data_IF_707371864393
#
_entry.id   IF_707371864393
#
_cell.length_a   1.000
_cell.length_b   1.000
_cell.length_c   1.000
_cell.angle_alpha   90.00
_cell.angle_beta   90.00
_cell.angle_gamma   90.00
#
_symmetry.space_group_name_H-M   'P 1'
#
loop_
_entity.id
_entity.type
_entity.pdbx_description
1 polymer ?
#
# COMPACT_ATOMS: atom_id res chain seq x y z
N UNK A 1 -6.68 23.62 4.51
CA UNK A 1 -6.92 22.45 4.58
C UNK A 1 -5.65 21.63 3.51
N UNK A 2 -5.96 20.61 4.08
CA UNK A 2 -4.30 19.60 3.06
C UNK A 2 -4.44 19.46 1.80
N UNK A 3 -3.36 19.56 0.77
CA UNK A 3 -3.48 18.91 -0.41
C UNK A 3 -3.56 17.46 -0.64
N UNK A 4 -4.80 17.21 -1.11
CA UNK A 4 -4.89 15.89 -0.96
C UNK A 4 -4.64 15.04 -2.74
N UNK A 5 -3.56 14.15 -2.44
CA UNK A 5 -3.70 13.07 -3.30
C UNK A 5 -3.99 11.75 -2.96
N UNK A 6 -4.40 11.23 -4.71
CA UNK A 6 -5.09 9.61 -4.93
C UNK A 6 -4.16 9.12 -5.90
N UNK A 7 -3.67 8.45 -5.73
CA UNK A 7 -3.12 7.72 -6.81
C UNK A 7 -3.88 7.12 -7.64
N UNK A 8 -3.57 7.27 -9.48
CA UNK A 8 -3.97 5.83 -10.21
C UNK A 8 -3.70 4.64 -9.79
N UNK A 9 -4.93 3.87 -10.57
CA UNK A 9 -4.27 2.66 -10.44
C UNK A 9 -4.12 1.50 -11.11
N UNK A 10 -4.25 2.29 -12.83
CA UNK A 10 -3.44 2.10 -14.04
C UNK A 10 -3.11 3.25 -14.30
N UNK A 11 -2.31 3.09 -15.92
CA UNK A 11 -2.06 4.27 -16.75
C UNK A 11 -3.35 5.12 -17.19
N UNK A 12 -4.40 4.59 -17.57
CA UNK A 12 -5.45 5.12 -17.80
C UNK A 12 -6.38 5.82 -16.74
N UNK A 13 -6.09 5.26 -15.32
CA UNK A 13 -7.04 6.61 -14.41
C UNK A 13 -6.92 7.80 -13.96
N UNK A 14 -5.77 8.36 -14.68
CA UNK A 14 -5.21 10.13 -14.84
C UNK A 14 -6.10 10.68 -14.02
N UNK A 15 -7.64 10.58 -15.09
CA UNK A 15 -8.49 11.24 -15.27
C UNK A 15 -9.82 11.26 -13.99
N UNK A 16 -10.44 10.01 -13.71
CA UNK A 16 -10.87 9.20 -12.72
C UNK A 16 -10.28 9.38 -11.36
N UNK A 17 -8.97 9.67 -11.00
CA UNK A 17 -8.25 9.98 -9.92
C UNK A 17 -8.15 11.26 -9.73
N UNK A 18 -8.11 12.23 -10.50
CA UNK A 18 -8.33 13.49 -10.39
C UNK A 18 -9.65 13.72 -10.00
N UNK A 19 -10.55 13.44 -10.53
CA UNK A 19 -12.04 13.61 -10.08
C UNK A 19 -12.28 13.64 -9.07
N UNK A 20 -11.42 12.04 -8.13
CA UNK A 20 -11.73 11.72 -7.23
C UNK A 20 -10.82 12.64 -5.60
N UNK A 21 -10.09 13.27 -6.16
CA UNK A 21 -9.34 13.77 -5.66
C UNK A 21 -10.03 15.50 -5.33
N UNK A 22 -10.43 15.79 -6.91
CA UNK A 22 -11.43 17.18 -6.22
C UNK A 22 -12.78 16.70 -5.60
N UNK A 23 -13.23 15.58 -6.05
CA UNK A 23 -14.98 15.50 -4.85
C UNK A 23 -14.07 15.14 -3.73
N UNK A 24 -12.92 14.91 -2.95
CA UNK A 24 -12.47 14.54 -2.16
C UNK A 24 -11.83 16.00 -1.15
N UNK A 25 -11.42 16.63 -1.81
CA UNK A 25 -11.31 18.08 -1.61
C UNK A 25 -12.34 18.72 -1.33
N UNK A 26 -14.04 18.82 -1.66
CA UNK A 26 -15.17 19.07 -1.53
C UNK A 26 -15.70 17.89 -0.09
N UNK A 27 -15.14 17.15 0.33
CA UNK A 27 -15.48 16.01 1.50
C UNK A 27 -16.59 15.16 0.96
N UNK A 28 -16.41 15.10 -0.52
CA UNK A 28 -17.09 13.82 -0.59
C UNK A 28 -16.28 12.21 -1.00
N UNK A 29 -16.73 11.28 -1.12
CA UNK A 29 -16.27 10.21 -1.15
C UNK A 29 -16.55 9.42 -2.24
N UNK A 30 -15.82 9.12 -3.68
CA UNK A 30 -16.38 8.49 -4.64
C UNK A 30 -14.91 8.06 -4.87
N UNK A 31 -15.46 6.91 -5.31
CA UNK A 31 -13.97 5.74 -5.83
C UNK A 31 -13.58 6.10 -7.12
N UNK A 32 -12.32 5.56 -7.34
CA UNK A 32 -12.25 5.74 -8.57
C UNK A 32 -13.04 4.93 -9.83
N UNK A 33 -13.03 3.30 -9.29
CA UNK A 33 -13.83 2.79 -9.76
C UNK A 33 -14.74 2.98 -10.16
N UNK A 34 -15.68 3.36 -9.71
CA UNK A 34 -17.09 3.83 -9.61
C UNK A 34 -17.13 5.48 -10.52
N UNK A 35 -16.36 6.43 -10.56
CA UNK A 35 -15.93 7.30 -11.49
C UNK A 35 -15.35 6.77 -12.45
N UNK A 36 -14.65 5.92 -12.91
CA UNK A 36 -14.27 5.54 -13.70
C UNK A 36 -15.35 4.87 -14.51
N UNK A 37 -16.21 3.77 -14.21
CA UNK A 37 -17.29 3.56 -14.81
C UNK A 37 -18.13 4.87 -15.27
N UNK A 38 -18.21 6.19 -14.47
CA UNK A 38 -19.38 7.23 -14.89
C UNK A 38 -18.43 7.55 -16.30
N UNK A 39 -17.16 7.58 -16.37
CA UNK A 39 -16.88 8.85 -16.97
C UNK A 39 -16.24 7.42 -18.36
N UNK A 40 -16.95 6.39 -18.43
CA UNK A 40 -16.53 5.47 -19.63
C UNK A 40 -15.04 5.64 -19.73
N UNK A 41 -14.30 5.11 -18.93
CA UNK A 41 -12.76 5.24 -18.80
C UNK A 41 -12.59 3.52 -19.43
N UNK A 42 -11.73 3.98 -20.51
CA UNK A 42 -11.12 2.82 -21.29
C UNK A 42 -9.59 2.48 -21.04
N UNK A 43 -9.08 1.59 -22.12
CA UNK A 43 -7.75 1.27 -21.65
C UNK A 43 -6.53 2.65 -22.94
N UNK A 44 -7.39 3.43 -23.46
CA UNK A 44 -6.77 4.69 -24.05
C UNK A 44 -7.12 5.56 -22.87
N UNK A 45 -7.71 5.79 -21.94
CA UNK A 45 -8.00 6.76 -21.10
C UNK A 45 -8.98 7.45 -21.10
N UNK A 46 -9.01 8.59 -20.80
CA UNK A 46 -10.45 9.20 -20.11
C UNK A 46 -10.72 10.68 -21.48
N UNK A 47 -11.57 10.80 -22.13
CA UNK A 47 -11.56 12.21 -22.95
C UNK A 47 -11.73 13.41 -22.13
N UNK A 48 -11.67 14.74 -21.88
CA UNK A 48 -12.14 15.61 -21.41
C UNK A 48 -13.44 15.85 -21.53
N UNK A 49 -14.01 15.39 -22.76
CA UNK A 49 -15.80 15.19 -22.30
C UNK A 49 -16.23 13.85 -21.49
N UNK A 50 -15.65 13.34 -21.83
CA UNK A 50 -16.30 11.80 -20.47
C UNK A 50 -15.96 12.30 -19.18
N UNK A 51 -15.16 13.10 -18.74
CA UNK A 51 -14.40 13.07 -17.67
C UNK A 51 -15.18 14.31 -17.29
N UNK A 52 -16.03 15.21 -18.57
CA UNK A 52 -16.87 16.35 -17.54
C UNK A 52 -18.10 15.54 -17.48
N UNK A 53 -18.47 14.29 -18.05
CA UNK A 53 -19.95 14.06 -18.11
C UNK A 53 -19.69 13.17 -16.59
N UNK A 54 -18.42 12.28 -16.50
CA UNK A 54 -18.70 12.05 -15.24
C UNK A 54 -18.68 12.90 -14.30
N UNK A 55 -17.84 14.06 -14.39
CA UNK A 55 -18.11 15.29 -13.15
C UNK A 55 -19.55 15.91 -12.60
N UNK A 56 -20.76 15.52 -13.74
CA UNK A 56 -21.15 15.76 -14.23
C UNK A 56 -22.38 14.90 -13.17
N UNK A 57 -22.13 14.00 -13.48
CA UNK A 57 -23.36 12.73 -12.96
C UNK A 57 -22.65 12.59 -11.37
N UNK A 58 -21.63 13.04 -11.06
CA UNK A 58 -21.28 12.97 -9.33
C UNK A 58 -21.99 14.07 -8.42
N UNK A 59 -22.64 15.07 -9.58
CA UNK A 59 -22.63 15.99 -9.02
C UNK A 59 -22.31 17.50 -8.75
N UNK A 60 -20.93 17.23 -10.19
CA UNK A 60 -20.47 19.00 -10.08
C UNK A 60 -20.93 19.54 -11.59
N UNK A 61 -20.81 20.51 -11.36
CA UNK A 61 -20.78 21.30 -12.76
C UNK A 61 -19.46 22.05 -13.49
N UNK A 62 -19.25 21.13 -14.25
CA UNK A 62 -17.71 20.90 -14.59
C UNK A 62 -17.88 22.39 -15.91
N UNK A 63 -16.68 22.48 -16.08
CA UNK A 63 -16.77 23.62 -17.11
C UNK A 63 -15.53 23.43 -17.97
N UNK A 64 -15.47 23.31 -18.99
CA UNK A 64 -13.87 23.05 -19.76
C UNK A 64 -13.56 24.00 -20.14
N UNK A 65 -12.23 24.67 -20.42
CA UNK A 65 -11.78 25.81 -20.44
C UNK A 65 -10.12 25.80 -21.61
N UNK A 66 -10.08 26.28 -22.71
CA UNK A 66 -8.88 25.92 -23.84
C UNK A 66 -8.24 27.88 -23.70
N UNK A 67 -7.05 27.66 -23.24
CA UNK A 67 -6.72 28.98 -23.49
C UNK A 67 -6.04 29.33 -24.54
N UNK A 68 -6.35 30.26 -25.30
CA UNK A 68 -5.72 30.71 -26.64
C UNK A 68 -4.48 31.00 -26.40
N UNK A 69 -3.91 31.20 -27.39
CA UNK A 69 -2.57 30.95 -27.39
C UNK A 69 -1.59 32.38 -27.44
N UNK A 70 -2.14 33.27 -27.50
CA UNK A 70 -1.83 34.86 -27.18
C UNK A 70 -1.93 35.10 -26.25
N UNK A 71 -2.84 34.84 -24.97
CA UNK A 71 -3.21 35.05 -23.92
C UNK A 71 -1.78 34.86 -22.73
N UNK A 72 -1.46 36.11 -22.92
CA UNK A 72 0.01 35.89 -21.62
C UNK A 72 -0.74 34.99 -20.43
N UNK A 73 0.47 35.55 -19.73
CA UNK A 73 0.99 34.75 -17.78
C UNK A 73 -0.66 34.89 -16.74
N UNK A 74 -1.51 35.47 -17.26
CA UNK A 74 -2.40 36.38 -16.14
C UNK A 74 -3.48 35.26 -16.44
N UNK A 75 -4.06 34.74 -17.53
CA UNK A 75 -5.36 33.64 -17.45
C UNK A 75 -5.55 32.63 -16.33
N UNK A 76 -4.57 31.89 -15.93
CA UNK A 76 -4.00 31.56 -14.35
C UNK A 76 -4.81 32.22 -13.39
N UNK A 77 -4.52 33.35 -13.12
CA UNK A 77 -5.16 33.91 -12.07
C UNK A 77 -6.52 34.24 -11.50
N UNK A 78 -7.16 33.97 -12.68
CA UNK A 78 -8.74 34.17 -12.07
C UNK A 78 -9.33 32.82 -12.26
N UNK A 79 -8.62 31.99 -12.29
CA UNK A 79 -9.14 30.72 -12.24
C UNK A 79 -9.59 29.74 -10.76
N UNK A 80 -10.75 29.39 -10.78
CA UNK A 80 -11.35 28.62 -9.74
C UNK A 80 -10.55 27.11 -9.43
N UNK A 81 -10.44 26.98 -8.01
CA UNK A 81 -9.54 25.95 -7.48
C UNK A 81 -10.06 25.28 -6.62
N UNK A 82 -10.13 24.02 -6.54
CA UNK A 82 -9.40 23.37 -7.05
C UNK A 82 -9.59 23.03 -8.45
N UNK A 83 -8.61 23.07 -9.62
CA UNK A 83 -8.86 22.84 -11.11
C UNK A 83 -8.42 21.42 -11.89
N UNK A 84 -8.76 20.65 -12.84
CA UNK A 84 -8.08 20.00 -13.47
C UNK A 84 -7.46 20.23 -14.31
N UNK A 85 -6.11 19.70 -14.52
CA UNK A 85 -5.02 20.40 -15.90
C UNK A 85 -4.88 19.54 -16.61
N UNK A 86 -5.11 19.14 -18.47
CA UNK A 86 -4.32 18.61 -19.00
C UNK A 86 -3.32 18.70 -19.64
N UNK A 87 -2.40 17.64 -19.36
CA UNK A 87 -0.85 17.52 -19.27
C UNK A 87 -0.48 16.93 -20.43
N UNK A 88 0.60 17.29 -21.33
CA UNK A 88 1.59 16.33 -22.32
C UNK A 88 2.55 16.11 -22.08
N UNK A 89 3.57 14.71 -22.07
CA UNK A 89 4.21 14.19 -21.10
C UNK A 89 4.97 13.15 -22.31
N UNK A 90 6.35 13.96 -22.12
CA UNK A 90 7.35 13.31 -23.25
C UNK A 90 6.62 13.51 -24.69
N UNK A 91 6.31 14.69 -24.77
CA UNK A 91 5.96 14.82 -26.30
C UNK A 91 4.11 14.32 -27.03
N UNK A 92 3.86 13.15 -26.48
CA UNK A 92 3.02 12.28 -26.51
C UNK A 92 1.80 11.47 -25.77
N UNK A 93 2.19 11.51 -24.56
CA UNK A 93 1.78 11.03 -23.60
C UNK A 93 0.39 11.74 -23.21
N UNK A 94 -0.94 11.72 -22.67
CA UNK A 94 -1.51 13.10 -22.59
C UNK A 94 -2.20 11.93 -21.06
N UNK A 95 -1.85 13.39 -20.37
CA UNK A 95 -1.68 13.15 -18.42
C UNK A 95 -3.01 13.96 -17.87
N UNK A 96 -3.69 13.66 -17.02
CA UNK A 96 -4.33 14.78 -16.02
C UNK A 96 -3.60 15.16 -14.72
N UNK A 97 -3.70 16.36 -14.00
CA UNK A 97 -3.35 16.70 -13.03
C UNK A 97 -4.44 17.43 -12.44
N UNK A 98 -4.07 17.53 -10.85
CA UNK A 98 -5.15 18.58 -10.18
C UNK A 98 -4.45 19.83 -9.61
N UNK A 99 -4.46 20.87 -9.98
CA UNK A 99 -3.97 22.53 -9.63
C UNK A 99 -5.10 22.55 -8.13
N UNK A 100 -4.00 22.37 -6.82
CA UNK A 100 -4.75 23.31 -5.92
C UNK A 100 -4.35 24.86 -5.45
N UNK A 101 -3.42 24.79 -6.00
CA UNK A 101 -2.96 26.49 -5.25
C UNK A 101 -2.07 27.24 -6.75
N UNK A 102 -1.83 28.44 -6.87
CA UNK A 102 -1.10 28.37 -8.00
C UNK A 102 -0.42 29.98 -7.50
N UNK A 103 1.31 30.47 -6.72
CA UNK A 103 1.53 31.55 -6.21
C UNK A 103 2.22 32.25 -6.93
N UNK A 104 2.85 33.65 -6.74
CA UNK A 104 3.33 34.21 -7.99
C UNK A 104 4.21 33.74 -8.68
N UNK A 105 5.31 32.56 -8.63
CA UNK A 105 6.42 31.84 -9.12
C UNK A 105 5.97 30.43 -9.20
N UNK A 106 5.35 29.66 -8.20
CA UNK A 106 4.99 28.09 -8.36
C UNK A 106 3.57 27.84 -8.61
N UNK A 107 3.43 26.45 -8.66
CA UNK A 107 2.24 25.97 -9.06
C UNK A 107 2.10 24.82 -8.13
N UNK A 108 1.49 24.40 -7.30
CA UNK A 108 1.50 23.42 -6.67
C UNK A 108 0.11 22.13 -7.25
N UNK A 109 0.45 21.18 -7.64
CA UNK A 109 0.23 20.42 -8.59
C UNK A 109 0.21 19.11 -7.80
N UNK A 110 -0.74 18.11 -7.94
CA UNK A 110 -1.17 16.99 -7.61
C UNK A 110 -1.24 16.05 -9.06
N UNK A 111 -0.28 15.48 -8.75
CA UNK A 111 0.20 14.18 -9.78
C UNK A 111 -0.01 13.16 -9.47
N UNK A 112 -1.65 12.27 -9.85
CA UNK A 112 -1.82 11.06 -9.85
C UNK A 112 -1.15 9.75 -9.76
N UNK A 113 -0.04 10.12 -10.63
CA UNK A 113 1.48 9.10 -10.89
C UNK A 113 2.64 9.69 -10.09
N UNK A 114 2.50 10.48 -9.40
CA UNK A 114 3.88 11.02 -8.81
C UNK A 114 3.55 11.54 -7.46
N UNK A 115 2.59 11.89 -7.13
CA UNK A 115 1.95 13.02 -5.88
C UNK A 115 2.54 13.88 -6.13
N UNK A 116 2.03 15.05 -5.03
CA UNK A 116 2.00 16.39 -4.46
C UNK A 116 3.71 17.07 -5.08
N UNK A 117 3.22 17.89 -6.31
CA UNK A 117 5.23 18.61 -6.51
C UNK A 117 4.77 19.98 -6.35
N UNK A 118 5.75 20.94 -6.52
CA UNK A 118 5.78 21.94 -6.63
C UNK A 118 6.22 22.88 -7.90
N UNK A 119 6.02 23.05 -8.82
CA UNK A 119 6.89 23.38 -9.68
C UNK A 119 6.74 24.58 -9.93
N UNK A 120 7.83 25.67 -10.90
CA UNK A 120 7.71 26.67 -11.38
C UNK A 120 6.75 26.75 -12.69
N UNK A 121 6.21 28.11 -12.46
CA UNK A 121 5.42 28.22 -13.50
C UNK A 121 5.86 28.32 -15.26
N UNK A 122 7.41 28.49 -15.47
CA UNK A 122 7.87 28.60 -16.93
C UNK A 122 7.52 27.23 -17.27
N UNK A 123 7.75 26.23 -16.22
CA UNK A 123 7.74 24.92 -16.22
C UNK A 123 6.60 24.23 -16.79
N UNK A 124 5.25 24.66 -15.98
CA UNK A 124 4.21 24.23 -16.14
C UNK A 124 3.42 24.86 -17.50
N UNK A 125 4.11 25.80 -18.23
CA UNK A 125 3.71 26.15 -19.57
C UNK A 125 4.68 25.93 -20.66
N UNK A 126 6.31 24.72 -20.12
CA UNK A 126 6.61 24.04 -21.28
C UNK A 126 7.51 25.30 -22.03
N UNK A 127 8.15 26.15 -21.24
CA UNK A 127 8.73 27.24 -22.21
C UNK A 127 10.29 27.45 -21.72
N UNK A 128 10.36 26.78 -20.47
CA UNK A 128 11.65 26.24 -20.75
C UNK A 128 11.92 24.68 -20.38
N UNK A 129 13.10 24.32 -21.27
CA UNK A 129 13.49 22.42 -21.17
C UNK A 129 13.58 22.14 -20.03
N UNK A 130 12.79 21.61 -18.84
CA UNK A 130 12.83 21.49 -18.01
C UNK A 130 12.06 20.13 -17.81
N UNK A 131 13.47 19.45 -17.17
CA UNK A 131 12.94 17.62 -17.37
C UNK A 131 12.74 17.92 -15.27
N UNK A 132 11.53 16.73 -15.04
CA UNK A 132 11.30 16.53 -13.90
C UNK A 132 11.39 15.02 -14.08
N UNK A 133 12.10 14.95 -13.10
CA UNK A 133 12.41 13.16 -12.94
C UNK A 133 12.66 12.55 -14.47
N UNK A 134 13.59 13.27 -15.49
CA UNK A 134 13.60 12.69 -16.73
C UNK A 134 12.64 13.14 -17.48
N UNK A 135 11.50 13.76 -17.18
CA UNK A 135 10.03 13.41 -17.93
C UNK A 135 10.24 15.05 -18.41
N UNK A 136 9.75 15.17 -19.26
CA UNK A 136 9.47 16.83 -20.02
C UNK A 136 7.83 16.65 -19.89
N UNK A 137 7.28 17.49 -19.04
CA UNK A 137 5.97 18.53 -18.94
C UNK A 137 4.97 19.67 -19.58
N UNK A 138 4.20 19.44 -20.29
CA UNK A 138 3.65 20.68 -20.90
C UNK A 138 2.17 20.61 -20.98
N UNK A 139 1.57 21.69 -20.58
CA UNK A 139 0.37 22.06 -20.35
C UNK A 139 0.04 22.14 -21.85
N UNK A 140 -1.31 21.60 -21.89
CA UNK A 140 -1.76 21.48 -23.22
C UNK A 140 -2.59 22.86 -24.08
N UNK A 141 -2.78 23.57 -22.52
CA UNK A 141 -3.80 24.73 -22.76
C UNK A 141 -5.03 24.52 -22.48
N UNK A 142 -5.55 23.15 -22.19
CA UNK A 142 -7.26 23.23 -21.11
C UNK A 142 -7.10 22.65 -20.20
N UNK A 143 -8.22 23.28 -19.02
CA UNK A 143 -8.39 23.21 -17.79
C UNK A 143 -10.16 22.82 -17.66
N UNK A 144 -10.18 22.10 -16.68
CA UNK A 144 -11.82 21.69 -16.50
C UNK A 144 -11.73 22.24 -14.73
N UNK A 145 -12.75 23.24 -14.98
CA UNK A 145 -13.22 23.98 -13.58
C UNK A 145 -14.41 23.21 -12.83
N UNK A 146 -14.54 23.15 -11.93
CA UNK A 146 -15.23 22.05 -10.83
C UNK A 146 -16.05 22.82 -9.50
N UNK A 147 -17.26 22.97 -9.82
CA UNK A 147 -17.98 23.88 -8.78
C UNK A 147 -19.03 22.56 -8.38
N UNK A 148 -19.36 22.59 -7.06
CA UNK A 148 -20.11 21.22 -6.38
C UNK A 148 -21.45 21.80 -6.33
N UNK A 149 -22.64 21.14 -6.91
CA UNK A 149 -24.22 21.64 -6.77
C UNK A 149 -24.47 20.56 -5.27
N UNK A 150 -25.68 21.49 -5.44
CA UNK A 150 -26.50 20.81 -4.07
C UNK A 150 -26.67 19.35 -4.59
N UNK A 151 -26.38 18.92 -5.41
CA UNK A 151 -26.24 17.31 -5.71
C UNK A 151 -25.58 16.57 -5.23
N UNK A 152 -24.73 17.23 -5.04
CA UNK A 152 -23.05 16.74 -4.41
C UNK A 152 -23.09 16.47 -3.06
N UNK A 153 -23.07 14.77 -2.83
CA UNK A 153 -23.34 13.83 -1.78
C UNK A 153 -22.06 14.39 -0.94
N UNK A 154 -22.00 15.27 0.16
CA UNK A 154 -20.84 14.86 1.16
C UNK A 154 -20.88 14.45 2.48
N UNK A 155 -21.16 12.75 1.91
CA UNK A 155 -20.89 11.87 2.44
C UNK A 155 -19.39 11.46 3.03
N UNK A 156 -18.89 11.62 3.19
CA UNK A 156 -17.15 11.36 3.83
C UNK A 156 -17.59 10.15 4.83
N UNK A 157 -18.23 8.90 4.72
CA UNK A 157 -18.12 7.66 4.75
C UNK A 157 -16.00 6.80 4.89
N UNK A 158 -15.64 7.60 6.28
CA UNK A 158 -14.48 7.07 6.18
C UNK A 158 -14.51 5.65 6.09
N UNK A 159 -14.24 5.10 5.30
CA UNK A 159 -13.71 3.11 5.17
C UNK A 159 -13.03 3.18 6.39
N UNK A 160 -13.67 2.48 7.68
CA UNK A 160 -12.85 2.11 8.50
C UNK A 160 -12.60 0.44 7.88
N UNK A 161 -11.29 0.53 7.22
CA UNK A 161 -10.04 -0.68 6.84
C UNK A 161 -10.39 -1.79 7.66
N UNK A 162 -10.13 -1.00 8.97
CA UNK A 162 -10.09 -2.31 10.00
C UNK A 162 -10.75 -2.91 10.45
N UNK A 163 -12.34 -2.29 10.98
CA UNK A 163 -13.85 -2.73 11.04
C UNK A 163 -13.64 -3.93 9.92
N UNK A 164 -13.74 -3.97 8.22
CA UNK A 164 -13.94 -4.44 7.67
C UNK A 164 -13.16 -5.76 7.65
N UNK A 165 -11.84 -5.26 8.06
CA UNK A 165 -10.90 -7.02 7.81
C UNK A 165 -11.40 -7.51 9.38
N UNK A 166 -11.81 -7.07 10.25
CA UNK A 166 -12.32 -7.65 11.61
C UNK A 166 -13.65 -8.64 11.41
N UNK A 167 -13.94 -8.11 10.24
CA UNK A 167 -15.97 -8.88 9.78
C UNK A 167 -15.35 -9.47 9.03
N UNK A 168 -14.38 -9.98 8.43
CA UNK A 168 -13.60 -11.16 7.80
C UNK A 168 -13.47 -12.31 8.48
N UNK A 169 -12.68 -12.20 9.57
CA UNK A 169 -12.84 -13.28 10.78
C UNK A 169 -13.45 -13.72 11.77
N UNK A 170 -14.96 -13.43 11.68
CA UNK A 170 -16.09 -13.34 12.33
C UNK A 170 -16.89 -14.85 11.79
N UNK A 171 -16.41 -15.62 10.64
CA UNK A 171 -17.11 -16.66 10.13
C UNK A 171 -15.99 -17.91 11.05
N UNK A 172 -14.43 -17.15 11.39
CA UNK A 172 -13.74 -18.00 11.80
C UNK A 172 -13.29 -17.93 13.17
N UNK A 173 -14.10 -17.24 14.00
CA UNK A 173 -13.90 -17.02 15.12
C UNK A 173 -13.87 -17.79 16.06
N UNK A 174 -14.23 -19.13 16.02
CA UNK A 174 -14.07 -20.72 16.97
C UNK A 174 -12.44 -21.11 16.65
N UNK A 175 -11.85 -20.53 15.44
CA UNK A 175 -10.40 -20.75 15.22
C UNK A 175 -9.44 -19.77 15.60
N UNK A 176 -9.89 -18.64 15.61
CA UNK A 176 -9.47 -17.46 15.82
C UNK A 176 -9.29 -17.75 17.69
N UNK A 177 -10.25 -18.07 18.16
CA UNK A 177 -10.51 -18.47 19.73
C UNK A 177 -9.43 -18.82 20.27
N UNK A 178 -9.38 -20.64 19.66
CA UNK A 178 -8.67 -21.74 19.73
C UNK A 178 -7.21 -20.98 19.59
N UNK A 179 -6.43 -20.35 18.40
CA UNK A 179 -5.16 -19.57 18.59
C UNK A 179 -4.93 -18.64 19.65
N UNK A 180 -5.77 -17.90 20.28
CA UNK A 180 -5.48 -17.07 21.07
C UNK A 180 -5.28 -17.72 22.28
N UNK A 181 -5.90 -19.31 22.98
CA UNK A 181 -6.21 -19.89 23.68
C UNK A 181 -4.94 -20.58 24.60
N UNK A 182 -4.05 -21.17 22.97
CA UNK A 182 -3.54 -22.09 22.40
C UNK A 182 -2.17 -21.46 22.94
N UNK A 183 -1.90 -19.94 22.17
CA UNK A 183 -0.78 -19.00 22.36
C UNK A 183 -0.95 -18.50 23.87
N UNK A 184 -1.66 -18.60 24.77
CA UNK A 184 -1.37 -18.04 25.74
C UNK A 184 -1.18 -18.98 26.92
N UNK A 185 -1.45 -20.69 26.50
CA UNK A 185 -0.80 -21.41 27.15
C UNK A 185 1.18 -21.92 26.81
N UNK A 186 0.90 -21.39 25.90
CA UNK A 186 2.14 -21.56 25.48
C UNK A 186 3.38 -20.23 25.87
N UNK A 187 2.42 -19.03 26.22
CA UNK A 187 3.04 -18.03 26.49
C UNK A 187 3.26 -18.29 28.33
N UNK A 188 2.11 -18.56 28.86
CA UNK A 188 2.34 -19.42 30.52
C UNK A 188 3.84 -19.94 29.92
N UNK A 189 3.92 -21.17 29.49
CA UNK A 189 5.36 -21.81 29.16
C UNK A 189 6.71 -21.46 29.16
N UNK A 190 6.76 -20.64 28.03
CA UNK A 190 7.34 -19.36 27.95
C UNK A 190 7.95 -18.53 29.28
N UNK A 191 6.93 -18.20 29.91
CA UNK A 191 7.49 -17.75 31.36
C UNK A 191 7.87 -18.74 32.12
N UNK A 192 7.56 -19.83 32.59
CA UNK A 192 7.66 -20.85 33.00
C UNK A 192 9.41 -21.31 32.92
N UNK A 193 10.05 -21.45 31.56
CA UNK A 193 11.26 -21.02 31.18
C UNK A 193 12.10 -20.21 32.17
N UNK A 194 11.23 -18.93 32.24
CA UNK A 194 12.51 -17.63 32.82
C UNK A 194 12.65 -18.23 34.11
N UNK A 195 11.70 -18.78 34.57
CA UNK A 195 11.58 -19.41 36.72
C UNK A 195 12.56 -20.32 36.26
N UNK A 196 12.91 -21.53 35.37
CA UNK A 196 13.48 -22.65 35.73
C UNK A 196 14.99 -22.23 35.87
N UNK A 197 15.43 -21.33 34.87
CA UNK A 197 16.70 -20.35 34.58
C UNK A 197 16.89 -19.54 36.54
N UNK A 198 16.03 -18.80 36.66
CA UNK A 198 16.00 -18.35 37.95
C UNK A 198 16.67 -19.61 39.24
N UNK A 199 15.39 -20.43 39.30
CA UNK A 199 16.49 -22.02 40.56
C UNK A 199 17.46 -21.95 40.12
N UNK A 200 18.07 -22.06 38.95
CA UNK A 200 19.10 -23.29 38.37
C UNK A 200 19.88 -22.44 38.93
N UNK A 201 20.25 -20.83 38.93
CA UNK A 201 20.97 -19.80 38.97
C UNK A 201 21.64 -19.49 40.32
N UNK A 202 20.08 -19.78 41.11
CA UNK A 202 19.79 -18.41 42.54
C UNK A 202 20.01 -20.16 43.74
N UNK A 203 19.69 -21.16 43.31
CA UNK A 203 19.58 -22.29 44.09
C UNK A 203 20.55 -23.66 43.90
N UNK A 204 20.44 -24.14 42.37
CA UNK A 204 20.87 -25.34 42.64
C UNK A 204 22.47 -25.00 42.29
N UNK A 205 23.19 -24.35 41.67
CA UNK A 205 24.35 -24.08 41.22
C UNK A 205 25.24 -23.84 42.46
N UNK A 206 24.65 -22.98 43.90
CA UNK A 206 25.00 -22.35 45.03
C UNK A 206 24.87 -23.72 45.60
N UNK A 207 24.22 -24.44 45.79
CA UNK A 207 24.46 -25.55 46.88
C UNK A 207 24.46 -26.87 46.34
N UNK A 208 25.16 -26.70 45.03
CA UNK A 208 25.84 -28.05 44.83
C UNK A 208 25.01 -29.36 44.67
N UNK A 209 23.68 -29.09 44.47
CA UNK A 209 22.37 -30.03 44.29
C UNK A 209 22.62 -30.90 43.46
N UNK A 210 23.15 -31.50 42.84
CA UNK A 210 22.94 -32.46 41.73
C UNK A 210 21.79 -33.36 41.81
N UNK A 211 21.41 -33.93 42.69
CA UNK A 211 20.00 -35.11 42.77
C UNK A 211 18.94 -33.45 41.74
N UNK A 212 19.15 -32.69 42.79
CA UNK A 212 17.57 -31.35 42.81
C UNK A 212 18.41 -30.54 40.71
N UNK A 213 19.32 -30.63 40.65
CA UNK A 213 19.33 -30.75 39.16
C UNK A 213 18.73 -31.77 37.92
N UNK A 214 18.81 -32.38 38.38
CA UNK A 214 18.64 -33.93 37.01
C UNK A 214 16.81 -33.84 37.07
N UNK A 215 15.88 -33.83 38.22
CA UNK A 215 14.85 -33.58 38.59
C UNK A 215 14.26 -32.30 37.71
N UNK A 216 15.06 -31.00 38.43
CA UNK A 216 14.32 -29.92 37.57
C UNK A 216 14.48 -30.08 36.32
N UNK A 217 15.91 -30.56 35.14
CA UNK A 217 16.55 -30.64 34.03
C UNK A 217 14.95 -31.56 32.98
N UNK A 218 14.92 -32.72 33.66
CA UNK A 218 13.47 -33.65 33.42
C UNK A 218 12.28 -33.10 32.92
N UNK A 219 11.49 -32.53 34.40
CA UNK A 219 11.20 -31.36 33.92
C UNK A 219 11.21 -30.53 33.06
N UNK A 220 12.03 -29.82 33.04
CA UNK A 220 12.09 -28.51 31.97
C UNK A 220 12.28 -29.75 30.62
N UNK A 221 13.00 -30.70 30.60
CA UNK A 221 12.76 -31.24 29.20
C UNK A 221 11.40 -31.25 28.71
N UNK A 222 10.29 -31.77 29.14
CA UNK A 222 9.04 -32.36 29.42
C UNK A 222 8.22 -30.74 28.57
N UNK A 223 8.66 -29.59 29.55
CA UNK A 223 8.21 -28.47 29.14
C UNK A 223 8.57 -27.89 27.58
N UNK A 224 9.63 -28.33 27.43
CA UNK A 224 10.31 -27.93 25.69
C UNK A 224 9.75 -28.46 24.96
N UNK A 225 9.28 -30.04 25.28
CA UNK A 225 8.37 -30.85 24.18
C UNK A 225 6.64 -30.46 24.40
N UNK A 226 6.59 -29.89 25.47
CA UNK A 226 5.47 -29.45 25.45
C UNK A 226 5.00 -28.00 24.58
N UNK A 227 6.03 -27.26 24.67
CA UNK A 227 6.10 -25.71 23.85
C UNK A 227 6.41 -26.04 22.32
N UNK A 228 6.68 -26.99 22.23
CA UNK A 228 7.18 -27.79 20.73
C UNK A 228 5.79 -27.92 19.81
N UNK A 229 5.51 -28.90 21.12
CA UNK A 229 3.81 -29.05 20.35
C UNK A 229 2.53 -28.09 20.32
N UNK A 230 2.61 -27.70 21.62
CA UNK A 230 1.67 -26.52 21.35
C UNK A 230 2.06 -24.89 20.22
N UNK A 231 3.43 -25.13 19.65
CA UNK A 231 3.68 -24.44 18.73
C UNK A 231 3.53 -24.42 17.42
N UNK A 232 4.25 -26.13 17.22
CA UNK A 232 3.38 -27.12 16.13
C UNK A 232 2.01 -26.58 15.71
N UNK A 233 0.95 -26.81 17.09
CA UNK A 233 -0.57 -26.30 17.11
C UNK A 233 -1.34 -25.44 16.67
N UNK A 234 0.07 -24.37 16.83
CA UNK A 234 -1.17 -23.00 16.68
C UNK A 234 -0.27 -22.28 15.52
N UNK A 235 0.97 -22.92 14.72
CA UNK A 235 0.93 -22.68 13.20
C UNK A 235 -0.20 -23.53 12.41
N UNK A 236 -0.10 -24.73 13.08
CA UNK A 236 -1.11 -25.38 11.80
C UNK A 236 -2.77 -24.88 11.91
N UNK A 237 -2.97 -24.46 13.32
CA UNK A 237 -4.23 -23.68 13.26
C UNK A 237 -4.32 -22.18 12.50
N UNK A 238 -2.80 -21.48 12.50
CA UNK A 238 -3.19 -20.68 11.82
C UNK A 238 -2.96 -20.28 10.11
N UNK A 239 -2.54 -21.96 9.67
CA UNK A 239 -2.31 -22.00 8.07
C UNK A 239 -4.20 -22.25 7.80
N UNK A 240 -4.77 -23.19 8.81
CA UNK A 240 -6.36 -23.21 8.58
C UNK A 240 -7.04 -22.16 8.20
N UNK A 241 -6.62 -21.55 9.21
CA UNK A 241 -7.13 -19.89 9.52
C UNK A 241 -6.97 -19.48 7.80
N UNK A 242 -5.83 -19.47 7.64
CA UNK A 242 -5.66 -18.61 6.26
C UNK A 242 -6.25 -18.98 5.10
N UNK A 243 -5.96 -20.51 5.09
CA UNK A 243 -7.03 -21.33 4.27
C UNK A 243 -8.48 -20.79 4.04
N UNK A 244 -8.99 -20.73 5.04
CA UNK A 244 -10.13 -20.63 5.54
C UNK A 244 -10.69 -19.25 4.79
N UNK A 245 -9.60 -17.92 5.40
CA UNK A 245 -10.24 -16.41 4.55
C UNK A 245 -10.15 -16.63 3.11
N UNK A 246 -8.56 -17.22 2.51
CA UNK A 246 -8.06 -17.58 1.03
C UNK A 246 -9.54 -18.11 0.28
N UNK A 247 -10.02 -19.29 0.71
CA UNK A 247 -10.88 -19.75 0.41
C UNK A 247 -12.58 -18.95 0.28
N UNK A 248 -12.61 -18.37 1.18
CA UNK A 248 -13.98 -17.35 1.04
C UNK A 248 -14.02 -15.88 0.17
N UNK A 249 -12.51 -15.63 0.35
CA UNK A 249 -12.34 -13.82 -0.42
C UNK A 249 -11.81 -14.31 -2.08
N UNK A 250 -11.50 -15.47 -1.87
CA UNK A 250 -11.59 -15.84 -2.98
C UNK A 250 -12.46 -16.12 -4.33
N UNK A 251 -13.77 -17.26 -3.82
CA UNK A 251 -14.63 -17.64 -3.68
C UNK A 251 -16.03 -16.77 -3.94
N UNK A 252 -15.80 -15.27 -3.17
CA UNK A 252 -16.23 -13.98 -3.04
C UNK A 252 -16.23 -12.97 -4.64
N UNK A 253 -14.79 -13.28 -4.86
CA UNK A 253 -14.26 -12.41 -5.97
C UNK A 253 -14.43 -13.18 -7.35
N UNK A 254 -14.31 -14.46 -7.31
CA UNK A 254 -14.50 -15.52 -8.51
C UNK A 254 -16.42 -14.77 -8.84
N UNK A 255 -17.44 -15.30 -7.78
CA UNK A 255 -18.78 -14.83 -7.40
C UNK A 255 -19.06 -13.65 -8.44
N UNK A 256 -18.09 -12.13 -7.71
CA UNK A 256 -18.41 -10.77 -8.00
C UNK A 256 -17.94 -10.82 -9.36
N UNK A 257 -16.76 -11.10 -9.68
CA UNK A 257 -16.39 -11.29 -11.30
C UNK A 257 -17.28 -12.04 -12.13
N UNK A 258 -17.87 -12.75 -12.04
CA UNK A 258 -18.77 -13.71 -13.07
C UNK A 258 -20.01 -13.21 -13.29
N UNK A 259 -20.44 -12.09 -12.59
CA UNK A 259 -21.87 -11.46 -12.35
C UNK A 259 -21.46 -9.55 -13.15
N UNK A 260 -20.04 -9.16 -13.34
CA UNK A 260 -20.00 -8.48 -14.33
C UNK A 260 -20.28 -8.11 -16.02
N UNK A 261 -20.61 -7.46 -16.12
CA UNK A 261 -20.85 -6.93 -17.39
C UNK A 261 -19.76 -7.31 -18.54
N UNK A 262 -20.04 -7.63 -19.35
CA UNK A 262 -18.74 -7.99 -20.34
C UNK A 262 -17.87 -6.72 -20.61
N UNK A 263 -18.71 -5.70 -20.87
CA UNK A 263 -18.04 -4.13 -20.89
C UNK A 263 -16.72 -3.88 -20.25
N UNK A 264 -17.02 -4.46 -18.54
CA UNK A 264 -15.82 -4.33 -18.02
C UNK A 264 -14.73 -5.05 -18.23
N UNK A 265 -14.86 -6.06 -18.98
CA UNK A 265 -13.73 -6.95 -19.06
C UNK A 265 -12.86 -6.38 -20.80
N UNK A 266 -13.82 -5.73 -21.68
CA UNK A 266 -13.24 -5.03 -23.08
C UNK A 266 -12.91 -4.31 -22.67
N UNK A 267 -12.68 -3.23 -21.12
CA UNK A 267 -12.34 -2.06 -20.75
C UNK A 267 -11.06 -2.17 -19.89
N UNK A 268 -10.71 -3.60 -19.58
CA UNK A 268 -9.48 -3.86 -18.67
C UNK A 268 -8.46 -4.67 -18.68
N UNK A 269 -7.20 -4.40 -18.95
CA UNK A 269 -6.29 -5.85 -19.10
C UNK A 269 -6.53 -7.19 -17.93
N UNK A 270 -6.16 -8.33 -18.52
CA UNK A 270 -6.58 -9.56 -17.46
C UNK A 270 -5.26 -9.85 -16.90
N UNK A 271 -4.04 -8.95 -16.67
CA UNK A 271 -3.31 -8.34 -15.74
C UNK A 271 -3.81 -7.67 -15.15
N UNK A 272 -4.59 -6.76 -14.49
CA UNK A 272 -5.00 -6.37 -13.87
C UNK A 272 -5.74 -6.97 -13.46
N UNK A 273 -6.68 -7.68 -13.81
CA UNK A 273 -7.48 -8.77 -13.20
C UNK A 273 -7.33 -9.44 -11.86
N UNK A 274 -6.28 -9.88 -12.90
CA UNK A 274 -5.16 -11.42 -12.13
C UNK A 274 -4.46 -10.45 -10.79
N UNK A 275 -3.99 -9.40 -11.15
CA UNK A 275 -3.12 -8.45 -9.75
C UNK A 275 -4.41 -8.34 -8.77
N UNK A 276 -5.45 -8.22 -8.69
CA UNK A 276 -6.21 -8.04 -7.92
C UNK A 276 -6.42 -9.52 -6.98
N UNK A 277 -6.98 -10.57 -8.02
CA UNK A 277 -6.52 -11.40 -7.14
C UNK A 277 -5.34 -11.75 -6.03
N UNK A 278 -4.37 -11.24 -6.40
CA UNK A 278 -3.01 -11.93 -6.10
C UNK A 278 -2.91 -11.01 -4.67
N UNK A 279 -3.68 -9.69 -4.65
CA UNK A 279 -4.12 -9.20 -3.45
C UNK A 279 -5.03 -9.51 -2.39
N UNK A 280 -5.68 -10.69 -2.39
CA UNK A 280 -6.59 -11.61 -1.48
C UNK A 280 -5.14 -12.48 -0.62
N UNK A 281 -4.27 -13.04 -1.01
CA UNK A 281 -3.25 -13.34 -1.08
C UNK A 281 -2.33 -12.69 0.30
N UNK A 282 -2.10 -11.29 0.02
CA UNK A 282 -2.12 -10.20 1.29
C UNK A 282 -2.34 -9.96 2.43
N UNK A 283 -3.69 -9.91 1.89
CA UNK A 283 -4.79 -9.43 2.98
C UNK A 283 -4.65 -10.86 4.11
N UNK A 284 -5.27 -12.13 3.38
CA UNK A 284 -4.91 -13.03 4.30
C UNK A 284 -3.95 -13.63 5.30
N UNK A 285 -2.79 -13.08 4.98
CA UNK A 285 -1.63 -12.99 5.74
C UNK A 285 -1.38 -12.44 6.39
N UNK A 286 -2.06 -11.14 6.16
CA UNK A 286 -1.73 -9.90 7.44
C UNK A 286 -3.01 -10.11 8.17
N UNK A 287 -3.92 -10.55 7.78
CA UNK A 287 -5.23 -10.86 8.71
C UNK A 287 -4.19 -11.88 9.73
N UNK A 288 -3.83 -13.48 9.25
CA UNK A 288 -3.13 -14.33 9.65
C UNK A 288 -2.18 -14.25 10.99
N UNK A 289 -1.21 -13.25 10.56
CA UNK A 289 -0.05 -12.86 11.21
C UNK A 289 -0.90 -11.43 12.59
N UNK A 290 -1.36 -10.69 12.07
CA UNK A 290 -2.53 -9.71 12.74
C UNK A 290 -3.11 -10.77 14.10
N UNK A 291 -3.49 -11.79 13.54
CA UNK A 291 -4.32 -12.54 14.65
C UNK A 291 -3.23 -13.07 15.46
N UNK A 292 -2.13 -13.61 15.03
CA UNK A 292 -1.07 -14.70 15.61
C UNK A 292 -0.07 -13.57 16.72
N UNK A 293 -0.04 -12.06 16.28
CA UNK A 293 1.26 -11.40 16.85
C UNK A 293 0.56 -10.42 17.19
N UNK A 294 -0.10 -9.56 16.92
CA UNK A 294 -0.51 -8.36 18.02
C UNK A 294 -1.69 -8.83 19.32
N UNK A 295 -2.16 -9.69 19.26
CA UNK A 295 -3.32 -10.54 20.51
C UNK A 295 -2.52 -11.34 21.47
N UNK A 296 -1.55 -11.68 20.54
CA UNK A 296 -0.39 -12.61 22.16
C UNK A 296 0.52 -12.12 22.31
N UNK A 297 1.43 -11.20 21.62
CA UNK A 297 2.77 -10.81 21.71
C UNK A 297 2.60 -9.34 22.59
N UNK A 298 1.37 -9.25 22.44
CA UNK A 298 0.93 -7.83 23.49
C UNK A 298 0.65 -8.23 24.67
N UNK A 299 -0.11 -9.64 25.02
CA UNK A 299 -0.11 -10.00 26.27
C UNK A 299 1.08 -10.66 26.62
N UNK A 300 1.85 -11.24 25.79
CA UNK A 300 3.00 -11.82 26.63
C UNK A 300 4.19 -10.67 26.93
N UNK A 301 3.84 -9.40 26.22
CA UNK A 301 5.20 -8.30 26.66
C UNK A 301 4.31 -7.57 28.49
N UNK A 302 3.37 -7.64 28.14
CA UNK A 302 2.26 -7.17 29.36
C UNK A 302 2.68 -8.10 30.64
N UNK A 303 2.14 -9.37 30.19
CA UNK A 303 2.98 -10.71 31.10
C UNK A 303 4.34 -10.55 32.00
N UNK A 304 5.35 -10.45 30.66
CA UNK A 304 6.80 -9.92 30.59
C UNK A 304 6.92 -8.58 31.46
N UNK A 305 6.49 -7.48 31.49
CA UNK A 305 6.69 -6.60 31.73
C UNK A 305 6.23 -6.43 33.34
N UNK A 306 5.09 -7.28 33.88
CA UNK A 306 4.58 -6.85 35.46
C UNK A 306 5.50 -8.02 35.92
N UNK A 307 5.98 -9.11 35.58
CA UNK A 307 6.78 -9.83 36.12
C UNK A 307 8.28 -9.12 36.47
N UNK A 308 8.68 -8.46 35.52
CA UNK A 308 9.83 -7.62 35.58
C UNK A 308 9.68 -6.36 36.95
N UNK A 309 8.63 -5.89 36.73
CA UNK A 309 8.16 -5.15 37.54
C UNK A 309 8.36 -5.35 38.89
N UNK A 310 7.33 -6.40 39.16
CA UNK A 310 7.59 -7.16 40.71
C UNK A 310 8.77 -7.48 41.29
N UNK A 311 9.91 -7.95 40.33
CA UNK A 311 11.44 -8.18 40.12
C UNK A 311 12.04 -7.15 40.83
N UNK A 312 12.45 -6.49 40.15
CA UNK A 312 13.51 -5.03 39.96
C UNK A 312 12.65 -4.05 39.57
N UNK A 313 12.50 -2.28 39.95
CA UNK A 313 12.34 -1.58 39.24
C UNK A 313 12.93 -0.79 38.16
N UNK A 314 14.41 -0.99 38.64
CA UNK A 314 15.31 -0.84 37.97
C UNK A 314 15.30 -1.25 36.43
N UNK A 315 15.52 -2.71 37.00
CA UNK A 315 15.74 -3.89 35.09
C UNK A 315 14.53 -3.21 34.47
N UNK A 316 12.56 -2.91 34.94
CA UNK A 316 12.02 -2.43 34.12
C UNK A 316 12.13 -1.28 33.68
N UNK A 317 12.65 -0.05 34.03
CA UNK A 317 12.74 1.10 33.80
C UNK A 317 13.75 0.95 32.79
N UNK A 318 14.57 -0.09 32.65
CA UNK A 318 15.79 -0.16 32.28
C UNK A 318 15.62 -0.54 30.24
N UNK A 319 14.42 -1.63 30.77
CA UNK A 319 13.81 -1.81 29.76
C UNK A 319 12.67 -1.12 28.91
N UNK A 320 12.12 -0.60 29.24
CA UNK A 320 11.41 0.62 28.82
C UNK A 320 11.85 1.76 28.06
N UNK A 321 13.07 2.31 28.97
CA UNK A 321 14.04 3.15 27.73
C UNK A 321 14.73 2.76 26.47
N UNK A 322 15.02 0.99 26.66
CA UNK A 322 15.47 0.37 25.49
C UNK A 322 14.41 0.35 24.43
N UNK A 323 13.22 0.18 24.79
CA UNK A 323 12.00 -0.04 24.15
C UNK A 323 11.42 0.99 23.47
N UNK A 324 11.82 2.52 23.98
CA UNK A 324 11.30 3.75 23.56
C UNK A 324 12.26 4.05 22.16
N UNK A 325 13.67 3.52 23.13
CA UNK A 325 14.90 4.13 22.21
C UNK A 325 14.83 3.39 20.73
N UNK A 326 14.11 1.95 20.33
CA UNK A 326 13.76 1.51 19.32
C UNK A 326 12.58 1.81 18.99
N UNK A 327 11.54 2.45 19.56
CA UNK A 327 10.67 3.15 18.72
C UNK A 327 10.89 3.81 18.05
N UNK A 328 11.99 5.23 18.66
CA UNK A 328 11.97 6.14 18.22
C UNK A 328 12.78 5.57 16.72
N UNK A 329 14.13 4.61 16.84
CA UNK A 329 14.90 4.54 15.59
C UNK A 329 13.83 3.84 14.86
N UNK A 330 12.98 2.77 14.54
CA UNK A 330 11.48 2.39 13.96
C UNK A 330 11.06 3.75 12.94
N UNK A 331 10.86 4.96 13.75
CA UNK A 331 10.32 6.09 13.73
C UNK A 331 11.06 7.29 12.55
N UNK A 332 12.13 7.15 12.78
CA UNK A 332 13.31 8.34 12.17
C UNK A 332 13.39 7.23 10.50
N UNK A 333 13.27 6.02 10.39
CA UNK A 333 13.69 4.85 9.67
C UNK A 333 12.59 4.66 8.53
N UNK A 334 11.25 4.62 8.95
CA UNK A 334 10.27 4.37 8.69
C UNK A 334 9.48 5.25 6.82
N UNK A 335 10.04 6.56 7.11
CA UNK A 335 9.57 7.46 6.17
C UNK A 335 11.02 6.91 5.03
N UNK A 336 12.13 6.59 5.27
CA UNK A 336 13.18 6.33 4.54
C UNK A 336 12.72 4.91 3.52
N UNK A 337 12.30 3.87 4.47
CA UNK A 337 11.78 2.22 4.26
C UNK A 337 10.52 2.62 3.15
N UNK A 338 9.69 3.38 3.47
CA UNK A 338 8.33 3.42 2.73
C UNK A 338 9.04 3.61 1.35
N UNK A 339 9.74 4.91 1.26
CA UNK A 339 10.31 5.39 -0.23
C UNK A 339 10.58 4.38 -0.86
N UNK A 340 11.65 3.58 -0.08
CA UNK A 340 12.80 2.72 -0.63
C UNK A 340 11.82 1.17 -1.25
N UNK A 341 10.67 1.07 -0.45
CA UNK A 341 9.52 -0.20 -0.77
C UNK A 341 9.42 0.11 -1.82
N UNK A 342 8.54 1.57 -2.12
CA UNK A 342 7.79 1.85 -2.85
C UNK A 342 8.75 1.74 -4.53
N UNK A 343 9.96 2.69 -4.56
CA UNK A 343 10.88 2.27 -6.01
C UNK A 343 10.61 0.68 -5.86
N UNK A 344 11.04 -0.21 -5.16
CA UNK A 344 11.30 -1.81 -5.25
C UNK A 344 9.86 -2.38 -6.05
N UNK A 345 8.83 -1.82 -5.96
CA UNK A 345 7.20 -2.42 -6.10
C UNK A 345 7.14 -1.56 -7.03
N UNK A 346 7.18 -0.77 -7.68
CA UNK A 346 7.50 0.28 -9.00
C UNK A 346 8.79 -0.26 -9.97
N UNK A 347 9.64 -0.82 -9.71
CA UNK A 347 10.37 -1.42 -10.92
C UNK A 347 10.35 -2.60 -10.74
N UNK A 348 9.64 -3.09 -9.81
CA UNK A 348 9.80 -4.86 -10.04
C UNK A 348 8.47 -4.69 -10.83
N UNK A 349 7.57 -3.73 -11.25
CA UNK A 349 5.94 -3.89 -11.71
C UNK A 349 6.71 -3.53 -13.42
N UNK A 350 7.54 -2.79 -13.32
CA UNK A 350 8.11 -2.16 -15.07
C UNK A 350 9.10 -3.53 -15.42
N UNK A 351 9.95 -4.43 -14.43
CA UNK A 351 10.85 -5.50 -14.76
C UNK A 351 9.40 -6.20 -15.94
N UNK A 352 8.70 -6.94 -14.86
CA UNK A 352 7.66 -7.93 -15.14
C UNK A 352 6.68 -7.14 -16.44
N UNK A 353 6.61 -5.89 -16.64
CA UNK A 353 6.11 -5.46 -17.84
C UNK A 353 6.77 -5.55 -18.69
N UNK A 354 8.35 -5.34 -18.82
CA UNK A 354 9.00 -5.63 -20.37
C UNK A 354 9.31 -7.33 -20.15
N UNK A 355 9.35 -7.98 -19.54
CA UNK A 355 9.21 -9.41 -19.54
C UNK A 355 7.91 -9.88 -20.24
N UNK A 356 7.15 -9.63 -19.77
CA UNK A 356 5.26 -9.54 -20.65
C UNK A 356 5.81 -9.20 -21.79
N UNK A 357 6.20 -8.22 -22.54
CA UNK A 357 5.98 -7.60 -23.79
C UNK A 357 7.42 -8.35 -24.76
N UNK A 358 8.15 -8.87 -24.08
CA UNK A 358 9.41 -9.39 -24.60
C UNK A 358 8.78 -11.04 -25.22
N UNK A 359 8.38 -11.34 -24.38
CA UNK A 359 7.39 -12.94 -24.32
C UNK A 359 6.12 -12.70 -25.17
N UNK A 360 5.63 -11.97 -25.02
CA UNK A 360 4.66 -11.81 -26.27
C UNK A 360 5.23 -11.35 -27.52
N UNK A 361 6.01 -10.57 -27.97
CA UNK A 361 6.29 -10.27 -29.21
C UNK A 361 7.92 -11.23 -29.54
N UNK A 362 8.12 -12.20 -28.79
CA UNK A 362 9.13 -12.94 -28.93
C UNK A 362 9.20 -13.74 -30.89
N UNK A 363 8.01 -13.81 -31.69
CA UNK A 363 8.10 -14.33 -32.61
C UNK A 363 8.94 -12.85 -33.16
N UNK A 364 8.18 -11.70 -33.41
CA UNK A 364 8.75 -9.72 -33.95
C UNK A 364 10.47 -10.13 -33.45
N UNK A 365 10.43 -10.53 -32.11
CA UNK A 365 11.93 -10.25 -32.08
C UNK A 365 12.62 -11.29 -32.96
N UNK A 366 12.13 -12.40 -33.26
CA UNK A 366 13.66 -13.10 -34.18
C UNK A 366 13.39 -12.84 -35.04
N UNK A 367 12.04 -12.86 -36.42
CA UNK A 367 11.95 -12.25 -37.06
C UNK A 367 12.81 -11.14 -37.97
N UNK A 368 13.12 -9.93 -36.89
CA UNK A 368 13.77 -8.85 -36.94
C UNK A 368 15.52 -8.83 -36.33
N UNK A 369 15.80 -10.09 -35.91
CA UNK A 369 17.27 -10.48 -35.56
C UNK A 369 17.47 -9.38 -34.07
N UNK A 370 16.21 -8.92 -33.30
CA UNK A 370 16.64 -7.87 -32.29
C UNK A 370 16.84 -8.19 -31.07
N UNK A 371 17.39 -9.41 -30.75
CA UNK A 371 17.22 -9.83 -29.72
C UNK A 371 18.30 -9.38 -28.42
N UNK A 372 19.48 -9.11 -29.13
CA UNK A 372 20.28 -8.32 -28.14
C UNK A 372 19.92 -6.95 -28.25
N UNK A 373 18.89 -6.67 -28.88
CA UNK A 373 18.47 -4.74 -28.33
C UNK A 373 17.41 -5.42 -27.23
N UNK A 374 16.58 -6.61 -27.20
CA UNK A 374 15.74 -6.72 -26.33
C UNK A 374 16.91 -7.19 -24.63
N UNK A 375 17.39 -7.46 -25.22
CA UNK A 375 18.49 -8.48 -24.14
C UNK A 375 18.90 -6.71 -22.82
N UNK A 376 19.46 -5.80 -23.68
CA UNK A 376 19.79 -4.68 -23.03
C UNK A 376 18.87 -4.36 -22.73
N UNK A 377 17.29 -3.84 -23.19
CA UNK A 377 16.51 -3.59 -22.70
C UNK A 377 15.62 -4.07 -21.02
N UNK A 378 16.04 -5.73 -21.01
CA UNK A 378 15.54 -6.36 -20.22
C UNK A 378 16.30 -5.71 -19.00
N UNK A 379 17.61 -6.03 -19.28
CA UNK A 379 19.42 -6.16 -18.58
C UNK A 379 19.24 -4.60 -17.67
N UNK A 380 18.80 -3.53 -18.02
CA UNK A 380 18.34 -2.25 -17.57
C UNK A 380 17.72 -2.26 -16.62
N UNK A 381 16.31 -2.84 -16.75
CA UNK A 381 15.60 -2.77 -16.12
C UNK A 381 15.22 -3.84 -14.84
N UNK A 382 15.99 -4.80 -15.09
CA UNK A 382 16.15 -6.11 -14.16
C UNK A 382 17.34 -5.13 -13.22
N UNK A 383 18.52 -4.72 -13.66
CA UNK A 383 19.31 -4.09 -13.11
C UNK A 383 18.89 -2.83 -11.97
N UNK A 384 18.05 -2.56 -12.37
CA UNK A 384 17.40 -1.22 -11.68
C UNK A 384 16.26 -1.63 -10.49
N UNK A 385 15.54 -2.97 -10.92
CA UNK A 385 15.19 -3.95 -9.69
C UNK A 385 16.26 -4.31 -8.65
N UNK A 386 17.19 -5.05 -9.03
CA UNK A 386 18.13 -5.42 -8.51
C UNK A 386 18.67 -4.58 -6.92
N UNK A 387 18.97 -3.14 -7.67
CA UNK A 387 19.53 -1.99 -7.06
C UNK A 387 18.38 -1.65 -5.46
N UNK A 388 17.22 -1.52 -6.28
CA UNK A 388 16.44 -0.84 -5.32
C UNK A 388 15.78 -2.21 -4.28
N UNK A 389 15.92 -3.24 -4.97
CA UNK A 389 16.02 -5.00 -3.70
C UNK A 389 17.15 -4.81 -2.78
N UNK A 390 18.27 -4.47 -3.31
CA UNK A 390 19.84 -4.12 -2.43
C UNK A 390 19.48 -2.67 -0.83
N UNK A 391 19.15 -1.63 -1.98
CA UNK A 391 19.04 -0.55 -1.39
C UNK A 391 17.80 -1.10 -0.08
N UNK A 392 17.18 -1.52 -0.25
CA UNK A 392 15.90 -2.06 0.55
C UNK A 392 16.18 -2.93 1.75
N UNK A 393 17.27 -4.14 1.37
CA UNK A 393 17.43 -4.65 2.25
C UNK A 393 18.53 -4.10 3.44
N UNK A 394 19.19 -3.05 2.55
CA UNK A 394 20.16 -2.30 2.90
C UNK A 394 19.77 -1.76 4.36
N UNK A 395 18.32 -1.41 4.57
CA UNK A 395 17.74 -0.37 5.40
C UNK A 395 17.07 -1.58 6.47
N UNK A 396 17.03 -2.70 6.04
CA UNK A 396 16.39 -3.93 6.62
C UNK A 396 17.21 -4.70 7.48
N UNK A 397 18.71 -4.62 7.78
CA UNK A 397 19.92 -5.20 8.37
C UNK A 397 20.51 -3.68 8.99
#
# INVERSE_FOLDING_TARGET
MGFINIRQHDMSDCGPACLAMVARYYRGSVSIAKIREQTGTNSMGTSLRALSDGAASIGFKPVAIKSVENEGEDCLSEVSLPCIAHMIVDEDLLHYVVIFKIKRNTIIKSDPAEGIVEIPRDQFWGRKNCEIKSRRYRWSGALMLLSPTEKFKKDYKRFSTVKNLFQLLRPNKKLCISIVVISLVHTVLNISTAFYYMILIDKILPEYAFNSLVIISEAFLLLIIAKIILNILRVDMSLILGKHINQNLGMKFYEHILKLSQSFFDNRKVGEISSRFQDIEIVQTLLSKIVLTVFVDAISVIAAGYILYTQSLNMFIGIIVICLLYIVVVWIFKGKYSVYSRKQLVSEAQNNAKIIDFLSGALTTKLYRAEKFSYKSIEKSFTAYLENIYKLGKLEN
#
